data_IF_063819381456
#
_entry.id   IF_063819381456
#
_cell.length_a   1.000
_cell.length_b   1.000
_cell.length_c   1.000
_cell.angle_alpha   90.00
_cell.angle_beta   90.00
_cell.angle_gamma   90.00
#
_symmetry.space_group_name_H-M   'P 1'
#
loop_
_entity.id
_entity.type
_entity.pdbx_description
1 polymer ?
#
# COMPACT_ATOMS: atom_id res chain seq x y z
N UNK A 1 5.89 -30.59 37.40
CA UNK A 1 4.84 -30.04 36.71
C UNK A 1 4.65 -29.38 35.44
N UNK A 2 4.25 -30.09 34.72
CA UNK A 2 4.52 -29.53 32.97
C UNK A 2 4.24 -28.37 32.92
N UNK A 3 4.99 -27.56 32.33
CA UNK A 3 4.81 -26.47 31.93
C UNK A 3 3.88 -26.09 30.74
N UNK A 4 2.71 -26.41 30.32
CA UNK A 4 2.00 -26.47 29.06
C UNK A 4 2.06 -24.59 28.28
N UNK A 5 2.67 -25.47 26.87
CA UNK A 5 3.57 -24.50 25.90
C UNK A 5 2.53 -23.56 25.64
N UNK A 6 2.86 -22.19 25.96
CA UNK A 6 1.43 -21.05 25.51
C UNK A 6 0.94 -21.02 24.06
N UNK A 7 1.98 -21.39 22.74
CA UNK A 7 1.59 -21.85 21.89
C UNK A 7 0.23 -22.86 21.58
N UNK A 8 0.39 -24.05 22.45
CA UNK A 8 -0.90 -24.72 22.49
C UNK A 8 -2.14 -24.29 23.06
N UNK A 9 -1.80 -23.72 24.03
CA UNK A 9 -3.00 -22.97 24.39
C UNK A 9 -3.55 -22.14 23.42
N UNK A 10 -2.62 -20.98 22.94
CA UNK A 10 -3.30 -20.60 21.60
C UNK A 10 -4.04 -21.26 20.20
N UNK A 11 -3.02 -22.16 19.87
CA UNK A 11 -3.77 -22.95 18.89
C UNK A 11 -5.45 -23.82 19.41
N UNK A 12 -5.17 -24.18 20.25
CA UNK A 12 -6.55 -24.66 20.88
C UNK A 12 -7.82 -23.83 20.94
N UNK A 13 -7.30 -22.74 21.56
CA UNK A 13 -8.21 -21.45 21.12
C UNK A 13 -8.93 -21.22 20.04
N UNK A 14 -7.73 -21.18 19.07
CA UNK A 14 -8.07 -20.71 17.82
C UNK A 14 -9.39 -21.97 17.17
N UNK A 15 -8.35 -23.48 17.16
CA UNK A 15 -9.52 -24.48 16.83
C UNK A 15 -10.73 -24.45 17.37
N UNK A 16 -10.83 -23.97 18.59
CA UNK A 16 -12.43 -24.02 18.81
C UNK A 16 -12.76 -22.72 18.30
N UNK A 17 -12.47 -21.93 18.46
CA UNK A 17 -13.32 -20.81 17.95
C UNK A 17 -13.64 -20.92 16.51
N UNK A 18 -12.54 -21.66 15.37
CA UNK A 18 -13.02 -22.04 14.31
C UNK A 18 -14.42 -22.82 13.90
N UNK A 19 -14.30 -23.76 15.07
CA UNK A 19 -15.45 -25.64 15.26
C UNK A 19 -16.56 -24.62 15.51
N UNK A 20 -16.69 -23.53 16.58
CA UNK A 20 -17.80 -22.77 17.05
C UNK A 20 -18.68 -22.14 15.33
N UNK A 21 -17.60 -21.30 15.16
CA UNK A 21 -17.80 -20.51 13.66
C UNK A 21 -18.39 -21.46 12.69
N UNK A 22 -17.88 -22.34 12.20
CA UNK A 22 -18.30 -23.25 11.65
C UNK A 22 -19.81 -24.09 11.92
N UNK A 23 -19.37 -24.48 13.34
CA UNK A 23 -20.71 -25.76 13.26
C UNK A 23 -21.86 -24.71 14.17
N UNK A 24 -22.37 -23.26 14.42
CA UNK A 24 -23.18 -23.07 14.89
C UNK A 24 -23.33 -21.47 14.08
N UNK A 25 -24.32 -21.50 13.47
CA UNK A 25 -24.89 -20.59 12.51
C UNK A 25 -25.44 -19.47 13.20
N UNK A 26 -26.25 -19.65 14.57
CA UNK A 26 -26.55 -18.62 15.53
C UNK A 26 -25.23 -17.76 16.26
N UNK A 27 -24.28 -18.41 16.44
CA UNK A 27 -23.18 -17.59 17.33
C UNK A 27 -21.98 -16.79 15.84
N UNK A 28 -22.72 -17.38 15.00
CA UNK A 28 -21.77 -16.37 13.80
C UNK A 28 -22.59 -15.43 13.24
N UNK A 29 -24.17 -15.52 13.22
CA UNK A 29 -24.91 -14.15 13.05
C UNK A 29 -24.78 -13.09 13.84
N UNK A 30 -24.76 -13.45 15.93
CA UNK A 30 -24.85 -12.68 16.37
C UNK A 30 -23.43 -12.24 16.46
N UNK A 31 -22.21 -13.07 16.90
CA UNK A 31 -20.73 -12.16 16.47
C UNK A 31 -20.66 -11.65 15.08
N UNK A 32 -21.28 -11.96 14.17
CA UNK A 32 -21.17 -10.88 13.11
C UNK A 32 -22.33 -8.96 13.20
N UNK A 33 -23.57 -9.52 14.07
CA UNK A 33 -24.14 -8.52 14.86
C UNK A 33 -23.51 -7.45 16.27
N UNK A 34 -22.18 -8.53 16.72
CA UNK A 34 -21.57 -7.37 17.95
C UNK A 34 -20.31 -7.15 17.57
N UNK A 35 -19.96 -7.49 15.89
CA UNK A 35 -18.46 -6.90 15.21
C UNK A 35 -18.72 -5.19 15.36
N UNK A 36 -19.97 -4.58 14.61
CA UNK A 36 -20.14 -3.49 14.72
C UNK A 36 -20.06 -2.96 16.07
N UNK A 37 -20.39 -3.38 17.03
CA UNK A 37 -20.05 -2.91 18.20
C UNK A 37 -19.54 -2.51 19.18
N UNK A 38 -18.18 -3.73 18.54
CA UNK A 38 -16.77 -3.70 18.85
C UNK A 38 -15.56 -2.31 17.99
N UNK A 39 -16.09 -2.82 16.77
CA UNK A 39 -15.80 -1.70 15.44
C UNK A 39 -16.43 -0.21 15.57
N UNK A 40 -15.44 0.53 16.43
CA UNK A 40 -15.34 1.84 16.37
C UNK A 40 -16.59 2.51 16.80
N UNK A 41 -16.34 3.16 18.47
CA UNK A 41 -16.70 4.42 18.86
C UNK A 41 -16.75 5.43 17.42
N UNK A 42 -17.63 6.28 16.33
CA UNK A 42 -17.08 6.92 15.66
C UNK A 42 -15.80 7.97 16.49
N UNK A 43 -14.33 8.06 16.52
CA UNK A 43 -13.74 8.81 16.62
C UNK A 43 -14.20 10.29 17.05
N UNK A 44 -14.02 10.75 18.38
CA UNK A 44 -14.62 11.94 18.83
C UNK A 44 -14.77 13.23 18.27
N UNK A 45 -15.69 13.65 18.07
CA UNK A 45 -15.55 15.01 17.14
C UNK A 45 -14.38 15.58 16.97
N UNK A 46 -13.66 15.63 17.99
CA UNK A 46 -12.01 15.93 18.70
C UNK A 46 -10.53 15.75 17.49
N UNK A 47 -11.03 13.97 17.54
CA UNK A 47 -10.29 13.13 16.37
C UNK A 47 -10.42 12.95 15.26
N UNK A 48 -11.27 13.47 14.91
CA UNK A 48 -11.87 13.73 13.33
C UNK A 48 -11.41 14.97 12.78
N UNK A 49 -11.31 15.82 13.94
CA UNK A 49 -10.72 17.37 13.33
C UNK A 49 -9.04 17.50 13.31
N UNK A 50 -9.21 16.39 14.02
CA UNK A 50 -7.31 16.40 14.41
C UNK A 50 -6.59 16.37 13.03
N UNK A 51 -5.64 17.31 12.44
CA UNK A 51 -5.35 16.95 11.30
C UNK A 51 -3.95 15.54 10.93
N UNK A 52 -3.74 15.14 12.25
CA UNK A 52 -2.71 13.86 12.20
C UNK A 52 -3.95 12.94 12.02
N UNK A 53 -4.67 12.69 12.62
CA UNK A 53 -5.66 11.17 12.37
C UNK A 53 -6.82 10.96 11.35
N UNK A 54 -6.55 12.48 10.31
CA UNK A 54 -6.71 12.50 8.50
C UNK A 54 -5.73 11.86 7.82
N UNK A 55 -4.78 12.19 8.38
CA UNK A 55 -3.74 12.22 7.22
C UNK A 55 -2.71 11.57 7.22
N UNK A 56 -2.11 11.03 8.51
CA UNK A 56 -1.53 9.96 9.00
C UNK A 56 -1.66 8.53 7.89
N UNK A 57 -3.02 8.24 7.67
CA UNK A 57 -3.52 6.92 7.17
C UNK A 57 -2.99 7.26 5.56
N UNK A 58 -3.83 7.89 4.91
CA UNK A 58 -3.38 8.92 3.66
C UNK A 58 -1.39 8.44 3.14
N UNK A 59 -0.80 9.52 3.62
CA UNK A 59 0.80 9.49 3.81
C UNK A 59 1.09 8.18 3.92
N UNK A 60 0.66 6.92 4.79
CA UNK A 60 1.14 5.64 4.74
C UNK A 60 0.99 5.20 3.47
N UNK A 61 -0.54 5.10 3.05
CA UNK A 61 -0.81 4.22 1.69
C UNK A 61 0.09 5.05 0.41
N UNK A 62 0.07 6.38 0.38
CA UNK A 62 0.93 6.93 -0.55
C UNK A 62 2.26 6.67 -0.57
N UNK A 63 3.29 6.32 0.57
CA UNK A 63 4.26 5.96 1.24
C UNK A 63 4.37 4.55 0.10
N UNK A 64 3.32 3.57 0.59
CA UNK A 64 3.18 2.14 0.16
C UNK A 64 3.18 2.09 -1.26
N UNK A 65 2.23 3.13 -1.41
CA UNK A 65 1.90 2.46 -2.92
C UNK A 65 2.73 3.26 -4.40
N UNK A 66 3.28 4.26 -3.52
CA UNK A 66 4.25 5.50 -5.18
C UNK A 66 5.41 5.49 -4.63
N UNK A 67 6.00 4.79 -5.71
CA UNK A 67 7.66 5.07 -5.67
C UNK A 67 8.88 6.28 -5.24
N UNK A 68 7.45 7.10 -6.27
CA UNK A 68 8.11 8.70 -6.44
C UNK A 68 7.43 9.77 -5.34
N UNK A 69 6.76 9.21 -4.62
CA UNK A 69 6.90 10.22 -3.07
C UNK A 69 7.86 9.79 -2.26
N UNK A 70 8.51 8.76 -2.27
CA UNK A 70 9.25 8.32 -1.38
C UNK A 70 10.71 8.71 -1.64
N UNK A 71 11.09 8.74 -3.33
CA UNK A 71 12.32 8.79 -3.43
C UNK A 71 12.40 10.43 -4.39
N UNK A 72 11.52 11.04 -4.72
CA UNK A 72 11.73 11.77 -5.47
C UNK A 72 11.05 13.19 -5.11
N UNK A 73 10.66 13.02 -3.78
CA UNK A 73 9.87 14.37 -3.24
C UNK A 73 11.72 14.76 -2.33
N UNK A 74 11.77 16.15 -1.87
CA UNK A 74 12.58 16.83 -1.25
C UNK A 74 12.32 16.44 0.41
N UNK A 75 13.03 15.50 0.77
CA UNK A 75 12.40 15.31 2.20
C UNK A 75 13.49 15.83 2.87
N UNK A 76 13.26 16.96 4.05
CA UNK A 76 14.43 17.40 4.80
C UNK A 76 15.34 16.91 5.87
N UNK A 77 14.62 16.45 7.11
CA UNK A 77 14.99 16.14 7.84
C UNK A 77 14.86 14.85 7.97
N UNK A 78 13.51 13.87 7.89
CA UNK A 78 13.98 12.29 7.46
C UNK A 78 13.19 12.36 6.60
N UNK A 79 13.80 10.51 5.62
CA UNK A 79 12.96 10.13 4.70
C UNK A 79 12.15 9.30 5.21
N UNK A 80 11.22 8.80 4.31
CA UNK A 80 10.97 7.82 4.24
C UNK A 80 11.36 6.52 3.77
N UNK A 81 11.35 5.12 4.38
CA UNK A 81 12.13 4.12 4.15
C UNK A 81 10.71 3.10 4.24
N UNK A 82 10.54 2.83 3.32
CA UNK A 82 9.61 1.32 3.03
C UNK A 82 10.53 -0.38 2.82
N UNK A 83 10.47 -0.97 3.71
CA UNK A 83 10.77 -2.15 4.21
C UNK A 83 10.10 -3.46 3.79
N UNK A 84 10.53 -4.39 2.39
CA UNK A 84 9.16 -5.39 2.06
C UNK A 84 9.17 -6.17 3.43
N UNK A 85 10.34 -6.41 4.74
CA UNK A 85 9.55 -7.28 5.85
C UNK A 85 9.43 -5.99 6.78
N UNK A 86 8.95 -6.60 7.92
CA UNK A 86 8.66 -5.91 9.25
C UNK A 86 10.18 -5.83 9.85
N UNK A 87 10.73 -4.58 10.09
CA UNK A 87 12.24 -4.37 10.50
C UNK A 87 12.20 -3.85 12.02
N UNK A 88 12.36 -4.28 12.97
CA UNK A 88 13.09 -3.46 14.34
C UNK A 88 13.77 -2.06 14.62
N UNK A 89 13.41 -0.95 14.47
CA UNK A 89 13.97 0.05 15.15
C UNK A 89 13.38 0.70 16.38
N UNK A 90 14.58 1.28 17.04
CA UNK A 90 14.28 1.82 17.36
C UNK A 90 13.94 3.70 17.79
N UNK A 91 11.99 4.00 17.90
CA UNK A 91 12.20 4.98 17.39
C UNK A 91 12.69 6.44 18.78
N UNK A 92 13.36 7.31 18.00
CA UNK A 92 13.91 8.24 19.07
C UNK A 92 13.12 8.98 20.18
N UNK A 93 11.63 9.84 19.32
CA UNK A 93 11.00 10.23 20.35
C UNK A 93 10.15 9.88 21.09
N UNK A 94 10.02 8.36 20.96
CA UNK A 94 8.82 7.77 21.84
C UNK A 94 9.97 6.25 22.44
N UNK A 95 11.06 6.17 22.36
CA UNK A 95 12.00 5.09 22.69
C UNK A 95 11.24 3.84 22.99
N UNK A 96 10.12 3.65 21.90
CA UNK A 96 9.88 2.44 21.82
C UNK A 96 9.68 1.39 20.67
N UNK A 97 10.73 0.08 21.50
CA UNK A 97 11.10 -0.63 20.20
C UNK A 97 9.57 -1.76 19.78
N UNK A 98 8.70 -1.62 18.83
CA UNK A 98 7.49 -2.19 18.60
C UNK A 98 7.90 -3.79 18.51
N UNK A 99 7.81 -4.72 19.37
CA UNK A 99 7.49 -5.75 19.10
C UNK A 99 7.19 -6.39 17.29
N UNK A 100 7.69 -7.04 16.87
CA UNK A 100 7.38 -7.70 15.43
C UNK A 100 7.51 -6.54 14.23
N UNK A 101 8.49 -5.14 14.58
CA UNK A 101 9.04 -4.17 14.20
C UNK A 101 7.33 -3.24 13.25
N UNK A 102 8.03 -2.38 12.31
CA UNK A 102 7.59 -1.57 11.21
C UNK A 102 7.74 -1.77 9.76
N UNK A 103 7.24 -1.80 8.81
CA UNK A 103 7.74 -1.63 6.98
C UNK A 103 7.53 -0.48 7.24
N UNK A 104 7.60 0.88 7.11
CA UNK A 104 7.62 2.04 7.45
C UNK A 104 7.98 2.86 8.48
N UNK A 105 9.49 3.03 8.40
CA UNK A 105 10.33 4.30 8.52
C UNK A 105 11.03 5.23 8.55
N UNK A 106 10.98 6.37 9.27
CA UNK A 106 11.39 7.56 8.89
C UNK A 106 12.73 8.18 9.27
N UNK A 107 13.85 7.73 8.54
CA UNK A 107 15.26 7.63 8.73
C UNK A 107 15.98 9.35 8.79
N UNK A 108 16.57 9.65 9.69
CA UNK A 108 17.62 10.99 9.25
C UNK A 108 18.75 10.47 9.14
N UNK A 109 20.03 10.79 8.15
CA UNK A 109 21.08 11.12 8.24
C UNK A 109 21.49 10.06 7.45
N UNK A 110 20.59 8.83 6.25
CA UNK A 110 20.80 7.95 6.24
C UNK A 110 22.68 7.42 5.62
N UNK A 111 23.38 8.53 5.55
CA UNK A 111 24.77 8.22 5.27
C UNK A 111 25.99 8.24 6.21
N UNK A 112 24.86 7.96 7.77
CA UNK A 112 25.35 8.14 8.93
C UNK A 112 26.00 6.87 9.41
N UNK A 113 26.88 6.49 10.22
CA UNK A 113 26.56 4.66 10.86
C UNK A 113 25.80 4.62 11.81
N UNK A 114 24.70 5.59 12.61
CA UNK A 114 23.93 5.56 13.23
C UNK A 114 22.83 6.20 12.80
N UNK A 115 21.97 5.79 12.01
CA UNK A 115 20.54 6.34 11.56
C UNK A 115 19.64 6.67 12.85
N UNK A 116 19.39 7.96 12.74
CA UNK A 116 17.64 7.99 13.63
C UNK A 116 16.92 7.92 12.86
N UNK A 117 15.76 6.89 13.50
CA UNK A 117 15.03 6.41 13.10
C UNK A 117 13.89 7.01 14.37
N UNK A 118 12.30 7.40 13.23
CA UNK A 118 11.13 7.96 13.75
C UNK A 118 10.06 7.25 13.56
N UNK A 119 8.88 6.75 14.51
CA UNK A 119 8.11 5.75 14.10
C UNK A 119 7.18 6.62 13.05
N UNK A 120 6.37 6.00 12.29
CA UNK A 120 4.98 6.75 11.52
C UNK A 120 4.03 7.91 12.22
N UNK A 121 4.12 6.98 13.63
CA UNK A 121 2.93 8.02 14.12
C UNK A 121 3.89 9.66 14.79
N UNK A 122 5.03 8.51 15.46
CA UNK A 122 6.22 9.94 15.95
C UNK A 122 6.17 10.87 14.87
N UNK A 123 6.52 11.24 13.57
CA UNK A 123 6.94 11.63 12.86
C UNK A 123 5.75 12.37 12.29
N UNK A 124 5.07 12.16 12.54
CA UNK A 124 3.49 12.57 11.61
C UNK A 124 2.93 13.50 12.80
N UNK A 125 3.52 13.36 14.12
CA UNK A 125 3.01 14.46 15.44
C UNK A 125 3.66 15.41 15.28
N UNK A 126 5.09 15.64 14.62
CA UNK A 126 5.80 16.54 14.86
C UNK A 126 6.05 17.39 13.67
N UNK A 127 5.33 16.80 12.12
CA UNK A 127 5.01 17.10 10.59
C UNK A 127 4.03 17.55 10.38
N UNK A 128 3.61 17.77 9.55
CA UNK A 128 2.39 17.67 8.40
C UNK A 128 2.90 16.45 7.78
N UNK A 129 3.40 15.80 7.62
CA UNK A 129 4.00 14.39 6.94
C UNK A 129 4.30 14.65 5.50
N UNK A 130 4.46 15.95 4.88
CA UNK A 130 4.70 16.48 3.46
C UNK A 130 6.14 17.02 3.52
N UNK A 131 6.96 16.65 2.19
CA UNK A 131 7.90 17.56 2.19
C UNK A 131 8.12 18.99 2.10
N UNK A 132 8.82 19.74 2.26
CA UNK A 132 8.54 21.55 2.41
C UNK A 132 8.52 21.87 0.86
N UNK A 133 7.31 22.55 1.23
CA UNK A 133 6.91 23.11 -0.09
C UNK A 133 5.40 22.58 -0.67
N UNK A 134 5.45 21.47 0.07
CA UNK A 134 4.10 20.40 0.00
C UNK A 134 3.29 20.63 1.02
N UNK A 135 3.17 21.35 1.82
CA UNK A 135 2.22 21.62 3.24
C UNK A 135 0.85 22.04 2.91
N UNK A 136 0.62 22.68 1.69
CA UNK A 136 -0.88 23.21 1.06
C UNK A 136 -1.91 21.90 0.88
N UNK A 137 -0.69 20.80 0.05
CA UNK A 137 -1.24 19.64 -0.37
C UNK A 137 -2.41 18.88 0.71
N UNK A 138 -3.26 18.79 -0.20
CA UNK A 138 -4.24 17.19 0.78
C UNK A 138 -4.49 17.12 0.35
N UNK A 139 -4.49 16.41 -1.43
CA UNK A 139 -4.40 15.16 -2.12
C UNK A 139 -3.26 14.57 -2.92
N UNK A 140 -2.62 13.69 -2.89
CA UNK A 140 -1.97 13.44 -3.80
C UNK A 140 -1.96 13.52 -5.32
N UNK A 141 -2.97 14.01 -5.53
CA UNK A 141 -3.04 14.63 -7.18
C UNK A 141 -2.48 16.26 -7.06
N UNK A 142 -2.75 16.74 -6.00
CA UNK A 142 -1.95 18.19 -5.78
C UNK A 142 -0.52 18.11 -5.54
N UNK A 143 -0.23 17.31 -4.97
CA UNK A 143 1.28 16.84 -4.51
C UNK A 143 2.01 16.70 -6.08
N UNK A 144 1.36 15.59 -6.58
CA UNK A 144 1.79 15.15 -8.08
C UNK A 144 1.60 16.38 -9.08
N UNK A 145 0.72 17.28 -9.03
CA UNK A 145 0.62 18.64 -9.97
C UNK A 145 1.85 19.40 -9.37
N UNK A 146 2.24 20.03 -8.20
CA UNK A 146 2.71 21.00 -7.52
C UNK A 146 4.00 20.22 -8.04
N UNK A 147 4.43 19.03 -7.51
CA UNK A 147 6.02 18.64 -8.18
C UNK A 147 6.26 18.80 -9.70
N UNK A 148 5.47 18.36 -10.57
CA UNK A 148 5.44 18.71 -12.16
C UNK A 148 5.79 20.60 -12.20
N UNK A 149 5.21 21.50 -11.20
CA UNK A 149 5.11 22.93 -11.29
C UNK A 149 6.66 22.97 -10.75
N UNK A 150 7.33 22.75 -10.12
CA UNK A 150 8.10 22.28 -9.39
C UNK A 150 9.28 22.21 -10.50
N UNK A 151 9.48 21.00 -10.93
CA UNK A 151 10.11 20.15 -12.25
C UNK A 151 10.00 21.25 -13.65
N UNK A 152 9.45 21.73 -13.28
CA UNK A 152 8.23 23.28 -14.95
C UNK A 152 9.67 24.11 -14.88
N UNK A 153 9.58 24.54 -13.41
CA UNK A 153 10.61 26.05 -12.98
C UNK A 153 11.56 25.80 -12.88
N UNK A 154 12.47 24.04 -12.63
CA UNK A 154 14.00 24.14 -12.59
C UNK A 154 14.51 23.84 -14.29
N UNK A 155 13.11 23.73 -15.06
CA UNK A 155 13.69 23.32 -16.67
C UNK A 155 13.93 24.76 -17.32
N UNK A 156 13.55 25.82 -16.79
CA UNK A 156 13.81 26.54 -17.59
C UNK A 156 15.25 27.39 -17.67
N UNK A 157 15.74 27.64 -18.40
CA UNK A 157 16.92 28.00 -18.60
C UNK A 157 17.19 29.39 -18.19
N UNK A 158 18.14 29.57 -17.27
CA UNK A 158 18.21 31.10 -16.40
C UNK A 158 18.91 31.96 -17.80
N UNK A 159 17.54 33.11 -18.53
CA UNK A 159 18.51 33.90 -19.45
C UNK A 159 19.57 34.95 -19.28
N UNK A 160 20.25 34.18 -19.41
CA UNK A 160 21.82 35.03 -18.94
C UNK A 160 21.87 35.90 -19.90
N UNK A 161 21.44 37.48 -19.83
CA UNK A 161 21.24 38.23 -20.81
C UNK A 161 23.00 38.59 -20.98
N UNK A 162 23.99 38.14 -21.77
CA UNK A 162 24.78 38.95 -22.30
C UNK A 162 24.89 38.84 -23.97
N UNK A 163 24.35 40.50 -23.87
CA UNK A 163 24.63 40.87 -25.44
C UNK A 163 25.93 41.23 -25.63
N UNK A 164 26.33 40.70 -26.72
CA UNK A 164 26.95 41.64 -28.00
C UNK A 164 27.21 40.41 -28.78
N UNK A 165 26.90 41.16 -30.11
CA UNK A 165 27.55 41.09 -31.52
C UNK A 165 27.84 39.67 -31.98
N UNK A 166 26.97 39.46 -33.22
CA UNK A 166 26.76 39.21 -34.30
C UNK A 166 27.84 38.15 -34.87
N UNK A 167 27.17 36.98 -35.12
CA UNK A 167 28.00 36.28 -36.70
C UNK A 167 26.98 35.60 -36.94
N UNK A 168 26.15 35.50 -38.34
CA UNK A 168 25.36 34.66 -38.97
C UNK A 168 26.18 33.86 -39.63
N UNK A 169 25.58 32.24 -39.43
CA UNK A 169 26.09 31.21 -40.35
C UNK A 169 24.52 30.08 -39.89
N UNK A 170 24.38 29.89 -41.19
CA UNK A 170 23.10 29.10 -41.69
C UNK A 170 23.97 27.67 -42.31
N UNK A 171 23.46 26.69 -42.69
CA UNK A 171 23.56 25.41 -42.07
C UNK A 171 24.16 24.83 -42.45
N UNK A 172 24.82 23.57 -41.56
CA UNK A 172 25.12 22.19 -42.45
C UNK A 172 24.22 21.26 -41.69
N UNK A 173 23.39 20.11 -42.08
CA UNK A 173 23.32 19.27 -41.78
C UNK A 173 24.01 17.82 -41.85
N UNK A 174 24.47 16.75 -41.26
CA UNK A 174 24.99 15.73 -40.77
C UNK A 174 25.07 15.19 -39.82
N UNK A 175 24.38 14.16 -40.14
CA UNK A 175 23.81 12.87 -39.22
C UNK A 175 24.98 12.18 -39.29
N UNK A 176 25.38 11.96 -37.69
CA UNK A 176 26.62 11.31 -37.46
C UNK A 176 26.20 10.43 -36.45
N UNK A 177 25.57 9.11 -36.76
CA UNK A 177 25.77 7.90 -36.03
C UNK A 177 26.92 7.89 -35.44
N UNK A 178 26.97 7.93 -33.44
CA UNK A 178 27.61 7.07 -33.04
C UNK A 178 27.50 6.41 -31.55
N UNK A 179 27.89 4.96 -31.43
CA UNK A 179 27.82 4.16 -31.26
C UNK A 179 28.63 4.59 -29.49
N UNK A 180 28.31 4.48 -28.23
CA UNK A 180 28.57 3.94 -27.27
C UNK A 180 29.02 4.94 -26.56
N UNK A 181 29.28 5.47 -25.17
CA UNK A 181 29.93 4.33 -24.02
C UNK A 181 29.26 4.62 -22.91
N UNK A 182 28.23 3.52 -22.86
CA UNK A 182 28.18 3.32 -21.82
C UNK A 182 29.33 2.49 -20.92
N UNK A 183 29.89 3.55 -19.34
CA UNK A 183 30.68 3.45 -18.49
C UNK A 183 30.42 1.79 -17.67
N UNK A 184 31.42 0.78 -17.77
CA UNK A 184 31.51 -0.82 -17.51
C UNK A 184 32.39 -0.96 -16.31
N UNK A 185 31.27 -0.39 -15.19
CA UNK A 185 31.79 -0.83 -13.69
C UNK A 185 31.29 -2.01 -13.64
N UNK A 186 31.63 -3.42 -14.26
CA UNK A 186 31.52 -4.70 -13.68
C UNK A 186 31.96 -4.70 -12.23
N UNK A 187 31.76 -4.84 -11.06
CA UNK A 187 31.98 -6.17 -9.89
C UNK A 187 31.58 -7.15 -10.37
N UNK A 188 33.11 -8.07 -10.30
CA UNK A 188 33.06 -9.48 -10.17
C UNK A 188 32.85 -9.85 -9.14
N UNK A 189 31.07 -10.89 -8.97
CA UNK A 189 30.95 -11.87 -8.04
C UNK A 189 31.28 -13.09 -8.74
N UNK A 190 32.41 -13.98 -8.26
CA UNK A 190 32.21 -15.63 -8.47
C UNK A 190 31.75 -16.28 -9.38
N UNK A 191 32.57 -16.71 -11.08
CA UNK A 191 32.71 -17.88 -11.02
C UNK A 191 32.93 -19.04 -10.06
N UNK A 192 31.83 -19.81 -9.02
CA UNK A 192 31.53 -21.26 -9.26
C UNK A 192 30.47 -21.92 -9.20
N UNK A 193 30.34 -23.03 -9.19
CA UNK A 193 29.07 -24.01 -9.69
C UNK A 193 28.14 -23.67 -10.89
N UNK A 194 28.66 -24.56 -11.70
CA UNK A 194 28.06 -25.56 -12.68
C UNK A 194 28.67 -26.45 -13.30
N UNK A 195 28.26 -27.34 -12.37
CA UNK A 195 28.29 -28.66 -12.09
C UNK A 195 27.10 -29.73 -11.61
N UNK A 196 25.66 -29.62 -12.06
CA UNK A 196 24.42 -30.50 -11.88
C UNK A 196 23.54 -30.17 -12.48
N UNK A 197 23.80 -30.91 -13.68
CA UNK A 197 21.96 -31.09 -14.70
C UNK A 197 21.54 -32.16 -13.91
N UNK A 198 20.55 -31.96 -13.11
CA UNK A 198 19.08 -33.04 -12.50
C UNK A 198 17.71 -32.22 -12.03
N UNK A 199 18.48 -31.17 -11.27
CA UNK A 199 16.95 -30.87 -9.92
C UNK A 199 16.53 -29.49 -10.90
N UNK A 200 16.97 -28.78 -11.85
CA UNK A 200 16.23 -27.67 -12.30
C UNK A 200 14.81 -28.05 -13.38
N UNK A 201 14.96 -29.17 -13.58
CA UNK A 201 13.69 -29.67 -14.27
C UNK A 201 12.29 -29.87 -13.39
N UNK A 202 12.76 -30.38 -12.26
CA UNK A 202 11.38 -30.69 -11.29
C UNK A 202 11.29 -28.97 -10.48
N UNK A 203 11.88 -28.18 -11.04
CA UNK A 203 11.46 -26.67 -10.07
C UNK A 203 10.57 -26.06 -11.08
N UNK A 204 11.11 -26.53 -12.33
CA UNK A 204 10.07 -25.65 -13.23
C UNK A 204 8.52 -26.13 -13.25
N UNK A 205 9.05 -27.61 -13.43
CA UNK A 205 7.28 -28.93 -13.30
C UNK A 205 6.64 -28.11 -11.95
N UNK A 206 7.24 -27.67 -10.66
CA UNK A 206 6.33 -27.38 -9.66
C UNK A 206 5.76 -25.80 -9.69
N UNK A 207 6.89 -25.08 -9.97
CA UNK A 207 6.42 -23.88 -10.75
C UNK A 207 5.02 -23.79 -11.77
N UNK A 208 4.92 -24.66 -12.85
CA UNK A 208 4.12 -24.82 -13.63
C UNK A 208 2.89 -24.97 -12.59
N UNK A 209 2.74 -26.37 -12.20
CA UNK A 209 1.80 -26.78 -11.49
C UNK A 209 0.94 -25.76 -9.95
N UNK A 210 2.09 -25.24 -9.71
CA UNK A 210 1.40 -23.71 -8.60
C UNK A 210 1.27 -22.89 -9.58
N UNK A 211 1.31 -22.22 -10.52
CA UNK A 211 0.55 -21.79 -11.60
C UNK A 211 -0.84 -22.07 -11.83
N UNK A 212 -1.07 -23.26 -12.37
CA UNK A 212 -2.22 -23.96 -13.15
C UNK A 212 -3.41 -23.64 -11.73
N UNK A 213 -2.76 -24.25 -10.66
CA UNK A 213 -3.29 -24.09 -9.07
C UNK A 213 -3.74 -22.84 -9.20
N UNK A 214 -2.89 -21.71 -8.72
CA UNK A 214 -3.57 -20.60 -8.93
C UNK A 214 -4.48 -19.84 -9.66
N UNK A 215 -4.46 -20.14 -11.00
CA UNK A 215 -5.67 -20.02 -12.12
C UNK A 215 -6.80 -20.15 -11.43
N UNK A 216 -6.99 -21.70 -11.45
CA UNK A 216 -8.15 -22.51 -10.98
C UNK A 216 -8.85 -21.74 -9.81
N UNK A 217 -7.89 -21.64 -8.82
CA UNK A 217 -8.60 -20.24 -7.40
C UNK A 217 -9.20 -19.27 -8.04
N UNK A 218 -8.46 -18.28 -9.22
CA UNK A 218 -9.40 -17.44 -9.28
C UNK A 218 -10.12 -17.33 -10.16
N UNK A 219 -10.43 -18.47 -10.75
CA UNK A 219 -11.18 -18.19 -11.86
C UNK A 219 -12.51 -18.92 -10.44
N UNK A 220 -12.28 -20.13 -9.62
CA UNK A 220 -13.52 -20.51 -8.41
C UNK A 220 -13.94 -19.56 -7.70
N UNK A 221 -13.03 -18.39 -7.63
CA UNK A 221 -13.10 -17.08 -6.83
C UNK A 221 -14.47 -15.95 -7.45
N UNK A 222 -13.75 -16.06 -9.25
CA UNK A 222 -14.36 -15.32 -10.16
C UNK A 222 -16.19 -16.13 -9.60
N UNK A 223 -16.32 -17.42 -10.50
CA UNK A 223 -17.75 -17.92 -10.31
C UNK A 223 -18.45 -17.71 -9.24
N UNK A 224 -17.67 -17.81 -8.20
CA UNK A 224 -18.46 -18.01 -6.73
C UNK A 224 -19.11 -16.19 -6.51
N UNK A 225 -18.08 -15.60 -6.55
CA UNK A 225 -18.40 -13.67 -7.05
C UNK A 225 -19.84 -13.78 -7.91
N UNK A 226 -19.85 -14.58 -9.05
CA UNK A 226 -21.14 -14.05 -10.31
C UNK A 226 -21.97 -14.40 -9.55
N UNK A 227 -22.30 -15.81 -8.92
CA UNK A 227 -23.46 -16.62 -8.11
C UNK A 227 -24.06 -15.57 -7.02
N UNK A 228 -23.33 -15.40 -6.36
CA UNK A 228 -23.66 -14.10 -5.30
C UNK A 228 -24.29 -13.13 -5.82
N UNK A 229 -23.68 -12.36 -6.78
CA UNK A 229 -24.56 -11.48 -7.41
C UNK A 229 -25.73 -11.82 -8.03
N UNK A 230 -25.80 -12.95 -8.47
CA UNK A 230 -27.12 -13.28 -9.40
C UNK A 230 -28.33 -13.72 -8.68
N UNK A 231 -27.65 -14.62 -6.91
CA UNK A 231 -28.87 -14.45 -6.05
C UNK A 231 -29.00 -13.46 -5.35
N UNK A 232 -28.24 -12.18 -5.40
CA UNK A 232 -28.47 -10.94 -4.59
C UNK A 232 -29.47 -10.12 -5.44
N UNK A 233 -29.40 -10.38 -7.15
CA UNK A 233 -30.15 -9.71 -7.47
C UNK A 233 -31.46 -10.60 -7.76
N UNK A 234 -31.85 -11.65 -7.85
CA UNK A 234 -32.97 -12.71 -7.72
C UNK A 234 -33.74 -12.21 -6.50
N UNK A 235 -32.95 -11.62 -5.52
CA UNK A 235 -33.17 -11.56 -3.55
C UNK A 235 -34.53 -10.18 -3.96
N UNK A 236 -33.56 -9.40 -4.58
CA UNK A 236 -33.95 -8.10 -4.87
C UNK A 236 -35.26 -7.91 -5.44
N UNK A 237 -35.73 -8.83 -6.72
CA UNK A 237 -36.53 -8.80 -7.65
C UNK A 237 -37.86 -9.49 -6.86
N UNK A 238 -37.70 -10.74 -6.34
CA UNK A 238 -38.67 -11.14 -5.21
C UNK A 238 -38.96 -10.43 -4.20
N UNK A 239 -38.43 -9.42 -3.82
CA UNK A 239 -38.64 -8.11 -2.89
C UNK A 239 -39.28 -7.20 -3.73
N UNK A 240 -39.16 -6.82 -4.98
CA UNK A 240 -39.88 -5.83 -5.16
C UNK A 240 -41.35 -6.34 -6.19
N UNK A 241 -41.23 -7.42 -6.15
CA UNK A 241 -42.52 -8.41 -6.69
C UNK A 241 -43.55 -8.38 -5.59
N UNK A 242 -42.97 -8.80 -4.62
CA UNK A 242 -43.99 -8.98 -3.12
C UNK A 242 -44.30 -7.85 -2.43
N UNK A 243 -43.33 -6.65 -2.34
CA UNK A 243 -44.02 -4.91 -2.18
C UNK A 243 -45.24 -4.69 -3.43
N UNK A 244 -44.84 -5.16 -4.64
CA UNK A 244 -45.76 -4.74 -6.04
C UNK A 244 -47.63 -5.49 -5.73
N UNK A 245 -47.21 -6.43 -5.19
CA UNK A 245 -48.60 -7.31 -5.29
C UNK A 245 -49.36 -6.68 -3.98
N UNK A 246 -48.62 -6.11 -2.56
CA UNK A 246 -49.06 -5.65 -1.69
C UNK A 246 -49.80 -4.70 -1.48
N UNK A 247 -48.94 -3.93 -2.89
CA UNK A 247 -48.98 -2.35 -3.31
C UNK A 247 -50.63 -2.27 -4.15
N UNK A 248 -50.79 -3.50 -4.84
CA UNK A 248 -52.12 -3.77 -5.40
C UNK A 248 -53.64 -4.48 -4.74
N UNK A 249 -53.09 -5.24 -3.94
CA UNK A 249 -53.74 -5.59 -2.71
C UNK A 249 -54.84 -4.65 -1.75
N UNK A 250 -53.93 -3.38 -1.33
CA UNK A 250 -54.26 -2.57 -0.97
C UNK A 250 -55.00 -1.36 -1.81
N UNK A 251 -55.42 -1.45 -3.23
CA UNK A 251 -56.05 -0.78 -4.18
C UNK A 251 -57.06 -1.47 -3.96
N UNK A 252 -57.58 -2.94 -4.39
CA UNK A 252 -58.59 -3.66 -4.79
C UNK A 252 -59.63 -4.15 -3.14
N UNK A 253 -59.20 -3.24 -2.31
CA UNK A 253 -60.51 -3.39 -1.10
C UNK A 253 -61.66 -2.31 -1.18
N UNK A 254 -62.65 -3.01 -2.04
CA UNK A 254 -63.91 -1.97 -1.98
C UNK A 254 -65.01 -2.37 -0.66
N UNK A 255 -64.65 -1.20 0.01
CA UNK A 255 -65.79 -0.70 1.34
C UNK A 255 -67.23 -0.97 0.40
#
# INVERSE_FOLDING_TARGET
MLEIDPNYLRDKRRLLHKRKYACNPDWRIEALRAKPRLREEPPSRAKRDDPYYRRGPLIYTWIHSRTWFREELPWKEFWPVLYPTRIEHKCQDCDYTRNLGRRIWWVADQHTPDPKYKCHACYLKTSNGLPEGYADCKTIKEVAARKKELESQQATPVPTTRSLSGQSWIPSQQKLNSSRRFSTYRVTWNSAINSAPREESLQNAEAQTNEHNAVAEREARRTNFQERYANDSESREKKGAAERSLSHAKKNDPE
#
